data_IF_593955604007
#
_entry.id   IF_593955604007
#
_cell.length_a   1.000
_cell.length_b   1.000
_cell.length_c   1.000
_cell.angle_alpha   90.00
_cell.angle_beta   90.00
_cell.angle_gamma   90.00
#
_symmetry.space_group_name_H-M   'P 1'
#
loop_
_entity.id
_entity.type
_entity.pdbx_description
1 polymer ?
#
# COMPACT_ATOMS: atom_id res chain seq x y z
N UNK A 1 -8.65 -48.45 -63.22
CA UNK A 1 -8.50 -49.17 -62.09
C UNK A 1 -9.14 -48.34 -61.66
N UNK A 2 -10.32 -48.10 -60.74
CA UNK A 2 -10.30 -48.40 -59.58
C UNK A 2 -10.77 -47.67 -58.73
N UNK A 3 -11.67 -46.84 -58.08
CA UNK A 3 -12.22 -47.29 -57.13
C UNK A 3 -11.37 -47.64 -55.87
N UNK A 4 -11.70 -47.15 -54.81
CA UNK A 4 -13.06 -46.90 -53.56
C UNK A 4 -12.03 -45.39 -52.84
N UNK A 5 -12.58 -44.67 -52.11
CA UNK A 5 -12.94 -44.40 -50.84
C UNK A 5 -12.54 -43.20 -50.22
N UNK A 6 -13.28 -42.79 -49.19
CA UNK A 6 -14.67 -43.10 -48.44
C UNK A 6 -15.33 -41.37 -48.32
N UNK A 7 -16.07 -41.46 -48.56
CA UNK A 7 -17.60 -41.67 -47.49
C UNK A 7 -17.67 -40.75 -46.35
N UNK A 8 -18.16 -39.74 -46.43
CA UNK A 8 -19.21 -39.19 -45.24
C UNK A 8 -18.23 -38.26 -44.93
N UNK A 9 -19.15 -37.04 -44.04
CA UNK A 9 -20.43 -36.80 -44.28
C UNK A 9 -20.59 -35.32 -43.94
N UNK A 10 -22.12 -34.67 -44.15
CA UNK A 10 -22.65 -33.59 -43.59
C UNK A 10 -22.44 -33.71 -41.94
N UNK A 11 -22.63 -31.85 -41.08
CA UNK A 11 -24.00 -31.46 -41.58
C UNK A 11 -23.26 -30.06 -41.52
N UNK A 12 -24.19 -28.73 -41.34
CA UNK A 12 -23.93 -27.14 -41.09
C UNK A 12 -24.39 -26.70 -40.26
N UNK A 13 -23.36 -26.73 -39.66
CA UNK A 13 -23.14 -26.15 -37.94
C UNK A 13 -21.89 -26.11 -37.45
N UNK A 14 -21.30 -24.58 -38.04
CA UNK A 14 -20.46 -24.41 -37.13
C UNK A 14 -20.99 -23.36 -35.73
N UNK A 15 -21.65 -23.79 -34.97
CA UNK A 15 -22.23 -23.91 -33.57
C UNK A 15 -21.17 -23.50 -32.80
N UNK A 16 -21.84 -22.67 -31.76
CA UNK A 16 -20.84 -21.41 -30.83
C UNK A 16 -20.36 -20.10 -31.56
N UNK A 17 -20.76 -19.39 -31.72
CA UNK A 17 -20.82 -18.22 -31.39
C UNK A 17 -20.14 -18.62 -29.87
N UNK A 18 -19.79 -18.78 -29.36
CA UNK A 18 -19.46 -18.15 -27.99
C UNK A 18 -19.59 -16.62 -27.74
N UNK A 19 -20.85 -16.32 -27.37
CA UNK A 19 -20.78 -14.62 -26.97
C UNK A 19 -20.04 -14.95 -25.55
N UNK A 20 -18.92 -14.79 -25.44
CA UNK A 20 -17.93 -14.29 -23.86
C UNK A 20 -18.87 -13.22 -24.03
N UNK A 21 -19.93 -13.35 -22.79
CA UNK A 21 -20.37 -12.51 -22.02
C UNK A 21 -19.33 -11.60 -21.46
N UNK A 22 -18.72 -10.46 -21.95
CA UNK A 22 -18.21 -9.26 -21.59
C UNK A 22 -19.04 -8.67 -20.45
N UNK A 23 -19.44 -9.66 -19.63
CA UNK A 23 -19.97 -8.57 -18.45
C UNK A 23 -18.87 -8.70 -17.20
N UNK A 24 -17.75 -8.41 -17.65
CA UNK A 24 -17.04 -8.32 -16.35
C UNK A 24 -17.16 -6.33 -15.70
N UNK A 25 -18.16 -7.24 -15.51
CA UNK A 25 -18.86 -6.01 -13.89
C UNK A 25 -17.45 -5.12 -12.82
N UNK A 26 -16.99 -4.04 -13.92
CA UNK A 26 -16.01 -3.22 -13.08
C UNK A 26 -16.63 -3.04 -11.26
N UNK A 27 -15.94 -4.16 -10.57
CA UNK A 27 -16.45 -3.83 -9.10
C UNK A 27 -15.07 -3.30 -8.82
N UNK A 28 -15.04 -1.64 -8.66
CA UNK A 28 -14.25 -1.07 -8.13
C UNK A 28 -13.66 -1.26 -6.73
N UNK A 29 -12.93 -2.01 -6.30
CA UNK A 29 -12.72 -2.17 -4.95
C UNK A 29 -12.21 -1.15 -4.05
N UNK A 30 -12.07 -0.38 -3.73
CA UNK A 30 -11.68 0.76 -2.78
C UNK A 30 -10.29 0.29 -2.14
N UNK A 31 -9.55 0.15 -2.38
CA UNK A 31 -8.16 -0.33 -1.32
C UNK A 31 -7.67 1.41 -0.34
N UNK A 32 -7.92 1.23 0.87
CA UNK A 32 -7.30 2.00 2.30
C UNK A 32 -6.14 1.33 2.59
N UNK A 33 -4.89 2.27 2.48
CA UNK A 33 -3.69 2.41 3.44
C UNK A 33 -3.77 3.32 4.30
N UNK A 34 -3.33 1.91 5.44
CA UNK A 34 -3.80 3.09 6.90
C UNK A 34 -2.09 2.54 7.66
N UNK A 35 -1.62 3.91 8.18
CA UNK A 35 -0.03 4.22 8.73
C UNK A 35 -0.38 4.70 10.09
N UNK A 36 0.69 3.89 11.26
CA UNK A 36 0.03 3.84 12.90
C UNK A 36 1.79 3.95 12.84
N UNK A 37 1.57 5.25 13.02
CA UNK A 37 3.49 5.38 13.53
C UNK A 37 3.20 6.00 14.97
N UNK A 38 4.27 5.28 16.24
CA UNK A 38 4.38 5.45 17.09
C UNK A 38 5.79 6.28 17.36
N UNK A 39 5.95 7.54 18.13
CA UNK A 39 7.62 8.10 18.39
C UNK A 39 7.19 9.32 18.73
N UNK A 40 8.52 9.97 18.88
CA UNK A 40 8.37 11.41 19.44
C UNK A 40 8.14 12.26 18.00
N UNK A 41 8.58 12.13 16.88
CA UNK A 41 9.00 12.82 15.38
C UNK A 41 7.40 12.50 14.76
N UNK A 42 6.81 13.38 13.96
CA UNK A 42 5.91 13.45 13.12
C UNK A 42 6.73 12.29 11.74
N UNK A 43 5.72 12.27 10.73
CA UNK A 43 5.74 12.22 9.68
C UNK A 43 6.88 12.85 9.10
N UNK A 44 7.67 12.23 7.67
CA UNK A 44 8.27 13.66 7.00
C UNK A 44 7.98 14.35 6.20
N UNK A 45 6.92 14.20 5.54
CA UNK A 45 5.94 15.16 4.79
C UNK A 45 5.07 15.99 5.51
N UNK A 46 4.63 15.90 6.91
CA UNK A 46 4.24 16.67 8.10
C UNK A 46 5.01 17.33 8.40
N UNK A 47 6.42 16.60 8.75
CA UNK A 47 7.79 17.38 8.98
C UNK A 47 8.32 19.06 8.64
N UNK A 48 8.07 18.54 6.62
CA UNK A 48 8.09 19.31 5.69
C UNK A 48 6.96 20.59 5.92
N UNK A 49 5.99 19.77 5.89
CA UNK A 49 5.11 20.88 6.22
C UNK A 49 5.05 21.70 7.30
N UNK A 50 5.41 21.70 8.41
CA UNK A 50 5.61 22.22 9.54
C UNK A 50 6.53 23.23 9.32
N UNK A 51 7.94 22.62 8.77
CA UNK A 51 9.14 23.91 7.95
C UNK A 51 8.90 25.06 6.79
N UNK A 52 7.81 24.49 6.12
CA UNK A 52 7.12 25.57 4.84
C UNK A 52 6.30 26.54 5.79
N UNK A 53 5.25 25.68 6.92
CA UNK A 53 4.38 27.22 7.44
C UNK A 53 4.94 28.45 7.91
N UNK A 54 5.61 27.72 9.02
CA UNK A 54 6.67 28.10 9.52
C UNK A 54 8.38 27.87 9.95
N UNK A 55 9.22 28.73 8.99
CA UNK A 55 10.40 28.41 8.72
C UNK A 55 11.34 27.81 10.02
N UNK A 56 12.22 27.21 10.21
CA UNK A 56 13.08 26.35 11.36
C UNK A 56 12.27 25.66 12.18
N UNK A 57 10.87 25.70 11.93
CA UNK A 57 10.37 24.66 12.85
C UNK A 57 10.41 23.06 12.90
N UNK A 58 10.82 22.68 11.97
CA UNK A 58 11.07 21.25 11.80
C UNK A 58 12.21 21.11 12.55
N UNK A 59 13.23 21.87 12.50
CA UNK A 59 14.24 21.74 13.78
C UNK A 59 13.92 21.84 15.12
N UNK A 60 13.05 22.68 14.98
CA UNK A 60 12.63 22.99 16.68
C UNK A 60 11.76 21.95 17.01
N UNK A 61 11.50 21.36 16.16
CA UNK A 61 10.50 19.68 16.42
C UNK A 61 10.95 18.86 16.82
N UNK A 62 12.65 18.50 16.02
CA UNK A 62 13.95 17.60 16.15
C UNK A 62 14.52 17.49 17.45
N UNK A 63 15.02 19.12 17.72
CA UNK A 63 15.14 19.21 19.50
C UNK A 63 14.55 19.27 20.39
N UNK A 64 13.03 19.13 20.11
CA UNK A 64 12.27 18.86 21.18
C UNK A 64 12.09 17.47 21.28
N UNK A 65 11.78 16.76 19.95
CA UNK A 65 11.84 15.07 20.76
C UNK A 65 13.30 14.80 21.05
N UNK A 66 14.40 15.06 20.84
CA UNK A 66 16.04 15.03 21.41
C UNK A 66 15.95 15.21 22.64
N UNK A 67 16.00 16.22 22.85
CA UNK A 67 15.50 17.04 24.81
C UNK A 67 14.42 16.03 25.35
N UNK A 68 13.42 15.25 25.08
CA UNK A 68 12.51 14.74 26.20
C UNK A 68 13.23 13.58 25.68
N UNK A 69 13.87 13.03 24.76
CA UNK A 69 14.41 11.91 24.90
C UNK A 69 16.00 11.72 26.00
N UNK A 70 16.35 12.76 25.47
CA UNK A 70 17.72 12.75 27.01
C UNK A 70 17.12 12.75 28.31
N UNK A 71 15.87 13.40 28.77
CA UNK A 71 15.46 13.37 29.78
C UNK A 71 14.88 12.27 30.14
N UNK A 72 14.15 11.85 29.09
CA UNK A 72 13.58 10.41 29.74
C UNK A 72 14.96 8.90 30.26
N UNK A 73 15.90 9.32 29.39
CA UNK A 73 17.25 8.69 29.34
C UNK A 73 17.75 8.56 30.43
N UNK A 74 17.49 10.41 30.82
CA UNK A 74 18.57 10.61 32.54
C UNK A 74 17.66 9.82 33.74
N UNK A 75 16.34 10.19 33.86
CA UNK A 75 15.40 9.74 34.89
C UNK A 75 15.76 7.92 34.46
N UNK A 76 15.63 7.29 33.51
CA UNK A 76 15.49 5.75 33.45
C UNK A 76 16.93 5.66 34.31
N UNK A 77 17.90 5.89 34.15
CA UNK A 77 19.64 5.55 34.87
C UNK A 77 19.69 5.72 36.28
N UNK A 78 18.40 6.97 36.56
CA UNK A 78 18.69 7.28 38.04
C UNK A 78 17.52 6.48 38.64
N UNK A 79 16.46 5.55 38.00
CA UNK A 79 15.69 4.89 38.83
C UNK A 79 16.72 3.22 38.58
N UNK A 80 17.32 3.00 37.55
CA UNK A 80 18.12 1.72 37.43
C UNK A 80 18.96 1.44 38.62
N UNK A 81 19.80 2.78 38.87
CA UNK A 81 20.71 2.92 39.78
C UNK A 81 20.25 2.60 41.40
N UNK A 82 18.95 2.92 41.35
CA UNK A 82 18.67 2.81 42.84
C UNK A 82 17.76 1.03 43.49
N UNK A 83 17.91 0.35 42.20
CA UNK A 83 17.65 -0.86 42.47
C UNK A 83 18.71 -1.90 42.75
#
# INVERSE_FOLDING_TARGET
MSTEDNRSQLPPESANQLSTNEDISEQSAIVTTTYVRMGPLPALEELEAYDRVVPGSAERIIAMAEEQSKHRRAKEMIKAKAE
#
